data_IF_008176520657
#
_entry.id   IF_008176520657
#
_cell.length_a   1.000
_cell.length_b   1.000
_cell.length_c   1.000
_cell.angle_alpha   90.00
_cell.angle_beta   90.00
_cell.angle_gamma   90.00
#
_symmetry.space_group_name_H-M   'P 1'
#
loop_
_entity.id
_entity.type
_entity.pdbx_description
1 polymer ?
#
# COMPACT_ATOMS: atom_id res chain seq x y z
N UNK A 1 5.96 -7.50 15.46
CA UNK A 1 6.11 -8.03 16.66
C UNK A 1 5.00 -9.67 16.92
N UNK A 2 5.56 -10.30 16.96
CA UNK A 2 5.77 -12.19 15.97
C UNK A 2 5.03 -12.40 17.87
N UNK A 3 3.56 -12.57 17.87
CA UNK A 3 3.25 -13.40 19.87
C UNK A 3 2.69 -14.29 19.08
N UNK A 4 4.03 -15.55 19.09
CA UNK A 4 3.68 -16.83 19.23
C UNK A 4 3.64 -17.44 20.83
N UNK A 5 2.04 -17.80 21.13
CA UNK A 5 2.63 -18.54 22.93
C UNK A 5 2.51 -19.75 22.13
N UNK A 6 3.77 -20.14 22.84
CA UNK A 6 3.46 -21.72 22.73
C UNK A 6 3.37 -22.02 24.17
N UNK A 7 2.58 -22.88 24.19
CA UNK A 7 1.59 -23.93 25.56
C UNK A 7 2.97 -24.65 25.32
N UNK A 8 3.28 -24.95 26.90
CA UNK A 8 4.07 -26.08 26.96
C UNK A 8 3.26 -27.43 27.48
N UNK A 9 3.91 -28.30 26.63
CA UNK A 9 2.58 -30.16 26.47
C UNK A 9 4.09 -30.54 26.85
N UNK A 10 3.82 -32.01 27.99
CA UNK A 10 4.65 -32.59 28.42
C UNK A 10 5.76 -33.33 27.24
N UNK A 11 6.63 -33.64 27.85
CA UNK A 11 7.43 -34.09 26.51
C UNK A 11 7.72 -35.62 27.25
N UNK A 12 6.73 -36.57 26.53
CA UNK A 12 6.56 -38.16 26.30
C UNK A 12 7.53 -38.52 25.10
N UNK A 13 8.63 -39.13 26.03
CA UNK A 13 10.14 -39.58 24.97
C UNK A 13 9.18 -41.25 24.46
N UNK A 14 9.06 -40.95 23.35
CA UNK A 14 8.48 -42.04 23.13
C UNK A 14 10.01 -42.65 21.55
N UNK A 15 10.15 -43.87 21.80
CA UNK A 15 11.29 -44.45 20.91
C UNK A 15 10.50 -45.14 19.74
N UNK A 16 10.26 -44.45 18.68
CA UNK A 16 9.82 -45.55 17.45
C UNK A 16 11.26 -45.05 16.66
N UNK A 17 11.29 -46.52 15.68
CA UNK A 17 12.05 -46.95 15.38
C UNK A 17 11.87 -46.10 13.47
N UNK A 18 13.17 -45.37 13.33
CA UNK A 18 13.34 -44.69 12.34
C UNK A 18 13.08 -45.64 11.21
N UNK A 19 12.22 -46.00 10.37
CA UNK A 19 12.26 -46.51 8.79
C UNK A 19 11.87 -45.17 8.19
N UNK A 20 12.68 -44.55 7.41
CA UNK A 20 13.26 -43.22 6.38
C UNK A 20 12.03 -43.43 5.40
N UNK A 21 10.74 -43.26 6.33
CA UNK A 21 9.70 -42.49 5.14
C UNK A 21 10.30 -41.33 4.55
N UNK A 22 10.56 -41.60 2.93
CA UNK A 22 10.74 -40.85 2.18
C UNK A 22 9.34 -39.46 2.37
N UNK A 23 10.25 -38.52 2.59
CA UNK A 23 8.93 -37.17 2.23
C UNK A 23 8.71 -37.32 0.85
N UNK A 24 7.73 -38.23 0.73
CA UNK A 24 6.77 -37.71 -0.42
C UNK A 24 6.56 -36.11 -0.21
N UNK A 25 7.05 -35.34 -1.09
CA UNK A 25 6.74 -34.10 -1.47
C UNK A 25 5.35 -34.50 -2.03
N UNK A 26 4.28 -33.48 -0.83
CA UNK A 26 3.10 -33.89 -1.81
C UNK A 26 3.12 -32.51 -2.21
N UNK A 27 3.54 -32.46 -4.13
CA UNK A 27 3.11 -32.03 -4.86
C UNK A 27 1.18 -31.42 -4.65
N UNK A 28 1.30 -30.47 -4.49
CA UNK A 28 -0.26 -29.74 -4.56
C UNK A 28 -0.98 -30.36 -5.42
N UNK A 29 -2.21 -30.99 -5.22
CA UNK A 29 -2.74 -31.75 -6.27
C UNK A 29 -3.40 -31.27 -7.29
N UNK A 30 -2.81 -31.14 -8.47
CA UNK A 30 -2.65 -30.36 -10.18
C UNK A 30 -3.76 -29.91 -10.28
N UNK A 31 -4.97 -30.49 -9.57
CA UNK A 31 -6.52 -29.71 -9.62
C UNK A 31 -6.62 -27.94 -8.94
N UNK A 32 -5.87 -27.94 -8.13
CA UNK A 32 -5.90 -26.54 -7.62
C UNK A 32 -5.38 -25.78 -8.30
N UNK A 33 -3.58 -26.32 -9.50
CA UNK A 33 -3.21 -25.15 -10.26
C UNK A 33 -3.83 -25.12 -11.36
N UNK A 34 -4.87 -25.87 -11.70
CA UNK A 34 -5.85 -25.71 -13.10
C UNK A 34 -7.16 -24.37 -12.62
N UNK A 35 -6.81 -24.25 -11.45
CA UNK A 35 -8.14 -22.90 -11.06
C UNK A 35 -7.63 -21.37 -11.54
N UNK A 36 -6.54 -22.17 -11.37
CA UNK A 36 -5.89 -20.25 -11.38
C UNK A 36 -4.69 -19.97 -12.95
N UNK A 37 -5.67 -19.29 -14.03
CA UNK A 37 -5.39 -19.35 -15.26
C UNK A 37 -4.48 -17.57 -14.91
N UNK A 38 -3.00 -18.25 -15.48
CA UNK A 38 -2.01 -16.89 -15.05
C UNK A 38 -2.49 -15.54 -16.71
N UNK A 39 -2.87 -14.74 -16.02
CA UNK A 39 -2.73 -13.75 -17.31
C UNK A 39 -1.54 -12.95 -16.91
N UNK A 40 -1.00 -12.46 -18.31
CA UNK A 40 0.39 -10.83 -17.58
C UNK A 40 -0.01 -10.34 -19.06
N UNK A 41 0.49 -8.80 -18.52
CA UNK A 41 0.38 -7.69 -19.26
C UNK A 41 1.57 -6.95 -18.95
N UNK A 42 1.98 -6.12 -19.91
CA UNK A 42 3.73 -5.13 -19.73
C UNK A 42 2.54 -4.30 -19.83
N UNK A 43 2.94 -3.29 -19.12
CA UNK A 43 3.11 -1.70 -19.48
C UNK A 43 4.49 -1.42 -20.23
N UNK A 44 4.70 -1.18 -21.85
CA UNK A 44 5.49 -1.30 -22.73
C UNK A 44 6.04 0.26 -22.71
N UNK A 45 6.67 0.60 -21.53
CA UNK A 45 7.12 1.88 -20.97
C UNK A 45 8.92 1.61 -19.81
N UNK A 46 9.85 1.17 -20.59
CA UNK A 46 10.97 1.50 -19.78
C UNK A 46 11.16 2.67 -18.21
N UNK A 47 10.69 3.72 -18.88
CA UNK A 47 10.73 4.78 -17.99
C UNK A 47 9.73 5.12 -17.46
N UNK A 48 8.87 4.33 -16.70
CA UNK A 48 7.56 4.14 -16.31
C UNK A 48 7.38 2.98 -14.98
N UNK A 49 7.32 3.46 -13.59
CA UNK A 49 7.58 2.26 -12.54
C UNK A 49 6.11 2.39 -11.93
N UNK A 50 5.46 1.05 -12.08
CA UNK A 50 4.44 0.66 -11.11
C UNK A 50 4.92 0.93 -9.74
N UNK A 51 3.96 0.79 -8.78
CA UNK A 51 4.10 1.03 -7.70
C UNK A 51 3.17 -0.12 -6.37
N UNK A 52 1.78 0.21 -6.84
CA UNK A 52 0.54 -0.29 -6.35
C UNK A 52 -0.81 -0.49 -6.88
N UNK A 53 -1.35 -1.74 -7.14
CA UNK A 53 -2.77 -1.54 -7.90
C UNK A 53 -3.85 -1.82 -6.88
N UNK A 54 -4.94 -1.36 -7.55
CA UNK A 54 -6.03 -1.26 -6.58
C UNK A 54 -7.05 -1.71 -7.61
N UNK A 55 -8.02 -2.51 -6.84
CA UNK A 55 -9.33 -2.92 -8.04
C UNK A 55 -10.70 -2.57 -7.55
N UNK A 56 -11.42 -2.30 -8.61
CA UNK A 56 -12.99 -1.59 -8.54
C UNK A 56 -13.93 -2.52 -8.79
N UNK A 57 -14.27 -2.87 -7.84
CA UNK A 57 -14.91 -4.27 -7.95
C UNK A 57 -16.89 -3.81 -9.11
N UNK A 58 -16.99 -3.02 -8.76
CA UNK A 58 -18.24 -2.37 -9.75
C UNK A 58 -17.47 -2.03 -11.37
N UNK A 59 -16.63 -1.28 -11.60
CA UNK A 59 -16.38 -0.56 -13.15
C UNK A 59 -15.77 -2.22 -13.48
N UNK A 60 -14.86 -3.03 -12.83
CA UNK A 60 -14.11 -4.60 -13.37
C UNK A 60 -12.94 -4.02 -13.66
N UNK A 61 -12.26 -2.55 -12.85
CA UNK A 61 -11.52 -2.34 -13.52
C UNK A 61 -10.09 -2.16 -12.27
N UNK A 62 -8.83 -2.49 -13.11
CA UNK A 62 -7.83 -2.13 -11.69
C UNK A 62 -7.04 -1.27 -12.18
N UNK A 63 -6.58 -0.22 -11.19
CA UNK A 63 -5.88 0.53 -11.34
C UNK A 63 -4.53 0.88 -10.78
N UNK A 64 -3.63 1.09 -11.50
CA UNK A 64 -2.22 1.08 -11.21
C UNK A 64 -1.43 2.46 -10.89
N UNK A 65 -0.82 2.51 -9.74
CA UNK A 65 -0.34 3.94 -9.48
C UNK A 65 1.12 3.89 -10.14
N UNK A 66 1.47 4.78 -10.98
CA UNK A 66 2.68 4.64 -11.88
C UNK A 66 3.65 6.12 -11.26
N UNK A 67 4.92 6.23 -11.43
CA UNK A 67 6.07 7.15 -11.60
C UNK A 67 6.33 7.53 -12.28
N UNK A 68 7.27 8.65 -13.65
CA UNK A 68 7.87 8.54 -14.25
C UNK A 68 9.56 8.28 -13.32
N UNK A 69 10.01 7.46 -14.02
CA UNK A 69 11.16 7.00 -13.10
C UNK A 69 12.81 8.16 -13.90
N UNK A 70 12.66 8.56 -15.00
CA UNK A 70 13.12 9.18 -15.93
C UNK A 70 13.61 10.48 -15.32
N UNK A 71 12.15 11.22 -15.57
CA UNK A 71 12.16 12.73 -15.08
C UNK A 71 11.89 12.94 -13.76
N UNK A 72 12.43 12.85 -13.02
CA UNK A 72 12.20 12.49 -11.41
C UNK A 72 12.15 14.06 -10.70
N UNK A 73 12.45 15.04 -11.92
CA UNK A 73 12.25 16.38 -11.38
C UNK A 73 11.23 17.12 -11.94
N UNK A 74 10.58 16.44 -12.94
CA UNK A 74 8.94 16.50 -12.97
C UNK A 74 8.09 16.49 -12.56
N UNK A 75 8.22 15.79 -11.68
CA UNK A 75 7.45 15.07 -10.15
C UNK A 75 6.16 14.94 -10.62
N UNK A 76 6.50 14.07 -11.80
CA UNK A 76 4.95 13.75 -13.00
C UNK A 76 4.75 11.95 -12.12
N UNK A 77 3.50 11.42 -11.95
CA UNK A 77 2.79 10.73 -11.90
C UNK A 77 1.51 10.52 -13.14
N UNK A 78 1.03 9.11 -12.92
CA UNK A 78 0.01 8.30 -13.93
C UNK A 78 -0.73 7.29 -13.14
N UNK A 79 -1.95 7.39 -13.48
CA UNK A 79 -2.49 6.47 -12.92
C UNK A 79 -3.46 5.77 -14.20
N UNK A 80 -3.42 4.17 -14.49
CA UNK A 80 -3.73 3.54 -15.49
C UNK A 80 -4.69 2.95 -14.98
N UNK A 81 -5.81 2.83 -15.83
CA UNK A 81 -7.08 1.84 -15.69
C UNK A 81 -6.85 0.54 -16.65
N UNK A 82 -6.89 -0.32 -16.34
CA UNK A 82 -6.86 -1.94 -17.18
C UNK A 82 -8.10 -2.40 -16.65
N UNK A 83 -8.48 -3.32 -17.89
CA UNK A 83 -9.76 -4.24 -17.68
C UNK A 83 -9.38 -5.26 -17.26
N UNK A 84 -10.13 -5.61 -16.22
CA UNK A 84 -9.61 -6.70 -14.85
C UNK A 84 -10.11 -8.40 -15.84
N UNK A 85 -10.83 -8.45 -17.18
CA UNK A 85 -10.67 -9.83 -17.88
C UNK A 85 -9.58 -9.79 -18.66
N UNK A 86 -9.22 -8.55 -19.50
CA UNK A 86 -8.34 -8.64 -20.66
C UNK A 86 -7.16 -8.00 -20.65
N UNK A 87 -6.71 -7.41 -19.38
CA UNK A 87 -5.82 -6.80 -18.57
C UNK A 87 -4.96 -5.73 -19.82
N UNK A 88 -6.07 -5.41 -20.83
CA UNK A 88 -5.98 -4.09 -22.09
C UNK A 88 -5.80 -3.16 -21.01
N UNK A 89 -4.86 -2.02 -21.50
CA UNK A 89 -4.86 -0.36 -20.81
C UNK A 89 -5.92 0.12 -21.66
N UNK A 90 -6.80 1.02 -20.86
CA UNK A 90 -8.19 1.55 -21.27
C UNK A 90 -7.81 2.80 -21.06
N UNK A 91 -7.27 3.35 -19.67
CA UNK A 91 -7.16 4.92 -19.67
C UNK A 91 -5.11 5.00 -19.15
N UNK A 92 -4.72 5.92 -19.63
CA UNK A 92 -4.23 7.00 -18.63
C UNK A 92 -4.20 8.34 -18.05
N UNK A 93 -4.43 8.29 -16.96
CA UNK A 93 -4.68 9.61 -16.33
C UNK A 93 -3.24 10.34 -16.11
N UNK A 94 -3.15 11.38 -16.20
CA UNK A 94 -2.08 12.31 -15.70
C UNK A 94 -2.55 13.08 -14.32
N UNK A 95 -1.67 12.47 -12.85
CA UNK A 95 -1.56 12.93 -11.95
C UNK A 95 -0.50 14.20 -11.83
N UNK A 96 -1.47 15.24 -10.82
CA UNK A 96 -0.58 16.69 -10.24
C UNK A 96 1.13 16.10 -9.70
N UNK A 97 1.28 14.95 -9.47
CA UNK A 97 2.48 14.59 -8.54
C UNK A 97 2.52 12.84 -8.96
N UNK A 98 3.26 12.08 -8.03
CA UNK A 98 4.31 11.43 -8.63
C UNK A 98 3.07 10.30 -7.81
N UNK A 99 2.53 9.24 -8.21
CA UNK A 99 1.38 8.15 -7.78
C UNK A 99 1.89 7.00 -7.55
N UNK A 100 1.85 6.54 -6.24
CA UNK A 100 2.57 5.84 -5.53
C UNK A 100 1.73 4.82 -4.60
N UNK A 101 0.93 5.43 -4.05
CA UNK A 101 0.12 4.25 -3.20
C UNK A 101 -1.56 4.44 -3.75
N UNK A 102 -2.45 3.28 -3.21
CA UNK A 102 -3.43 3.47 -3.51
C UNK A 102 -4.47 2.45 -2.58
N UNK A 103 -5.15 3.51 -2.17
CA UNK A 103 -6.64 2.58 -1.42
C UNK A 103 -7.80 3.07 -2.07
N UNK A 104 -9.08 2.24 -1.95
CA UNK A 104 -10.39 2.24 -2.38
C UNK A 104 -11.20 2.50 -1.64
N UNK A 105 -12.06 3.28 -1.52
CA UNK A 105 -13.60 3.31 -0.94
C UNK A 105 -14.38 2.39 -2.26
N UNK A 106 -14.80 1.25 -2.07
CA UNK A 106 -16.32 0.24 -3.19
C UNK A 106 -17.10 1.00 -2.98
N UNK A 107 -17.57 1.51 -2.11
CA UNK A 107 -19.01 1.64 -2.28
C UNK A 107 -19.17 3.10 -2.87
N UNK A 108 -18.12 4.28 -2.75
CA UNK A 108 -18.36 5.44 -3.70
C UNK A 108 -17.75 5.65 -4.62
N UNK A 109 -16.95 4.24 -5.24
CA UNK A 109 -16.10 4.41 -6.08
C UNK A 109 -15.10 5.61 -6.14
N UNK A 110 -14.44 5.81 -5.16
CA UNK A 110 -13.08 6.72 -5.04
C UNK A 110 -11.82 6.09 -4.67
N UNK A 111 -11.66 6.37 -5.51
CA UNK A 111 -9.33 5.79 -5.27
C UNK A 111 -8.91 7.35 -4.34
N UNK A 112 -8.27 6.54 -3.46
CA UNK A 112 -7.45 7.52 -2.84
C UNK A 112 -5.92 7.22 -3.70
N UNK A 113 -5.07 8.01 -4.15
CA UNK A 113 -3.76 7.85 -4.25
C UNK A 113 -2.83 8.42 -4.06
N UNK A 114 -2.35 7.88 -2.86
CA UNK A 114 -0.88 8.87 -1.88
C UNK A 114 0.24 9.58 -3.14
N UNK A 115 0.46 10.50 -2.85
CA UNK A 115 1.83 11.35 -3.38
C UNK A 115 3.10 11.08 -2.64
N UNK A 116 4.32 10.77 -3.35
CA UNK A 116 5.46 10.70 -2.45
C UNK A 116 6.10 11.91 -3.34
N UNK A 117 6.93 12.04 -2.37
CA UNK A 117 8.39 13.06 -2.44
C UNK A 117 7.70 14.17 -1.69
N UNK A 118 8.86 14.30 -0.90
CA UNK A 118 8.95 15.70 -0.01
C UNK A 118 8.29 16.61 -0.56
N UNK A 119 8.16 17.59 -1.73
CA UNK A 119 7.82 19.00 -1.99
C UNK A 119 6.29 17.85 -2.29
N UNK A 120 5.79 16.86 -2.23
CA UNK A 120 3.73 17.16 -3.18
C UNK A 120 3.55 15.89 -2.31
N UNK A 121 3.83 15.78 -1.08
CA UNK A 121 3.44 14.72 -0.14
C UNK A 121 1.79 15.18 0.12
N UNK A 122 0.59 14.44 -0.34
CA UNK A 122 -0.68 15.10 -0.47
C UNK A 122 -0.69 13.40 -1.16
N UNK A 123 -2.64 13.49 -0.81
CA UNK A 123 -3.55 12.19 -1.33
C UNK A 123 -4.54 13.23 -2.05
N UNK A 124 -4.49 12.59 -3.00
CA UNK A 124 -5.91 12.62 -4.51
C UNK A 124 -6.74 11.87 -4.17
N UNK A 125 -8.45 11.79 -4.28
CA UNK A 125 -9.38 11.67 -4.42
C UNK A 125 -9.89 11.86 -6.15
N UNK A 126 -10.10 10.40 -6.58
CA UNK A 126 -10.11 10.07 -7.95
C UNK A 126 -11.49 9.67 -7.86
N UNK A 127 -12.64 10.00 -8.65
CA UNK A 127 -13.33 9.13 -9.25
C UNK A 127 -13.39 8.09 -10.31
N UNK A 128 -14.00 6.56 -9.80
CA UNK A 128 -13.53 5.62 -10.97
C UNK A 128 -14.62 5.66 -12.36
N UNK A 129 -15.71 5.85 -11.84
CA UNK A 129 -16.58 6.10 -12.99
C UNK A 129 -16.21 7.41 -14.44
N UNK A 130 -16.09 8.70 -13.27
CA UNK A 130 -15.76 9.59 -14.19
C UNK A 130 -14.54 10.24 -14.79
N UNK A 131 -13.91 9.00 -14.33
CA UNK A 131 -12.34 9.30 -14.22
C UNK A 131 -11.42 10.65 -14.06
N UNK A 132 -12.15 11.24 -13.16
CA UNK A 132 -11.89 12.86 -12.51
C UNK A 132 -11.33 12.65 -11.29
N UNK A 133 -10.28 13.52 -11.00
CA UNK A 133 -9.84 14.43 -9.46
C UNK A 133 -10.91 14.84 -8.98
N UNK A 134 -11.25 14.54 -8.23
CA UNK A 134 -12.55 15.23 -7.10
C UNK A 134 -11.90 16.28 -6.15
N UNK A 135 -10.56 16.02 -5.64
CA UNK A 135 -10.00 16.18 -4.50
C UNK A 135 -8.52 15.97 -4.36
N UNK A 136 -7.70 17.21 -3.80
CA UNK A 136 -6.38 16.90 -3.26
C UNK A 136 -6.05 17.34 -1.91
N UNK A 137 -5.66 17.24 -0.96
CA UNK A 137 -5.28 17.13 -0.05
C UNK A 137 -4.47 18.23 0.15
N UNK A 138 -4.54 19.48 0.78
CA UNK A 138 -3.33 19.89 1.81
C UNK A 138 -2.03 18.87 1.85
N UNK A 139 -0.67 19.48 1.78
CA UNK A 139 -0.08 19.17 1.67
C UNK A 139 0.44 18.45 3.39
N UNK A 140 0.68 17.66 3.51
CA UNK A 140 1.15 16.06 4.23
C UNK A 140 2.42 16.56 4.90
N UNK A 141 3.03 17.30 6.02
CA UNK A 141 4.34 17.45 6.56
C UNK A 141 4.56 17.21 7.49
N UNK A 142 5.06 15.70 8.16
CA UNK A 142 5.55 15.95 9.34
C UNK A 142 7.18 16.45 9.98
N UNK A 143 7.76 17.30 9.60
CA UNK A 143 8.93 16.98 10.24
C UNK A 143 8.84 17.51 11.91
N UNK A 144 10.02 17.22 12.54
CA UNK A 144 10.17 16.94 13.73
C UNK A 144 10.80 18.81 13.86
N UNK A 145 10.56 19.26 14.90
CA UNK A 145 10.28 21.25 15.00
C UNK A 145 11.86 21.59 14.87
N UNK A 146 12.94 20.27 14.81
CA UNK A 146 14.34 20.73 15.21
C UNK A 146 15.13 20.09 13.67
N UNK A 147 14.50 19.39 13.04
CA UNK A 147 14.61 18.52 11.83
C UNK A 147 15.31 19.72 10.40
N UNK A 148 16.47 19.79 10.33
CA UNK A 148 16.81 20.76 9.39
C UNK A 148 16.57 20.18 7.86
N UNK A 149 16.42 19.09 7.92
CA UNK A 149 16.12 18.41 6.78
C UNK A 149 15.05 17.12 6.39
N UNK A 150 14.00 17.10 5.99
CA UNK A 150 13.10 15.33 5.49
C UNK A 150 14.24 14.73 4.52
N UNK A 151 14.45 14.01 4.28
CA UNK A 151 14.88 12.81 3.60
C UNK A 151 14.09 11.76 3.06
N UNK A 152 13.62 11.34 2.31
CA UNK A 152 12.38 10.20 1.70
C UNK A 152 11.59 10.28 2.64
N UNK A 153 10.62 11.43 2.87
CA UNK A 153 8.89 11.64 3.21
C UNK A 153 8.04 10.47 2.04
N UNK A 154 7.75 9.35 2.61
CA UNK A 154 6.75 8.58 1.33
C UNK A 154 5.98 8.13 2.36
N UNK A 155 4.37 8.03 1.41
CA UNK A 155 3.38 7.54 1.67
C UNK A 155 3.65 5.79 1.05
N UNK A 156 3.61 5.05 2.17
CA UNK A 156 3.97 3.38 1.41
C UNK A 156 2.84 2.94 0.88
N UNK A 157 1.82 2.18 2.26
CA UNK A 157 0.84 1.77 1.89
C UNK A 157 -0.72 2.60 2.26
N UNK A 158 -1.91 2.57 2.20
CA UNK A 158 -2.88 3.21 2.25
C UNK A 158 -4.08 2.21 2.54
N UNK A 159 -4.96 1.83 3.37
CA UNK A 159 -6.17 1.14 3.38
C UNK A 159 -7.01 1.97 4.31
N UNK A 160 -8.04 1.90 3.78
CA UNK A 160 -9.99 2.48 3.85
C UNK A 160 -10.60 1.38 4.21
N UNK A 161 -11.56 2.29 5.87
CA UNK A 161 -12.51 1.80 6.55
C UNK A 161 -14.13 2.05 5.75
N UNK A 162 -14.06 2.01 5.89
CA UNK A 162 -15.74 2.06 4.80
C UNK A 162 -16.89 2.63 6.19
N UNK A 163 -16.63 1.58 7.70
CA UNK A 163 -17.30 1.51 9.21
C UNK A 163 -17.07 3.17 9.07
N UNK A 164 -15.47 3.43 9.62
CA UNK A 164 -15.23 4.63 9.75
C UNK A 164 -14.90 6.03 9.19
N UNK A 165 -15.54 5.81 8.26
CA UNK A 165 -14.97 6.91 6.94
C UNK A 165 -13.49 7.11 7.00
N UNK A 166 -12.72 6.69 7.37
CA UNK A 166 -11.12 6.67 7.65
C UNK A 166 -10.40 6.15 6.65
N UNK A 167 -9.52 6.82 6.04
CA UNK A 167 -8.33 6.62 5.13
C UNK A 167 -7.05 6.39 5.77
N UNK A 168 -6.19 5.33 6.08
CA UNK A 168 -5.17 5.13 7.35
C UNK A 168 -4.11 4.52 6.01
N UNK A 169 -3.10 5.92 6.78
CA UNK A 169 -1.69 5.59 5.74
C UNK A 169 -0.26 5.55 6.38
N UNK A 170 0.57 4.43 6.37
CA UNK A 170 1.47 4.17 6.62
C UNK A 170 2.44 5.43 5.77
N UNK A 171 3.39 6.37 7.08
CA UNK A 171 3.76 7.46 6.77
C UNK A 171 5.47 7.27 7.05
N UNK A 172 6.38 6.88 6.46
CA UNK A 172 7.76 6.96 6.55
C UNK A 172 8.34 7.96 6.15
N UNK A 173 9.49 8.28 7.24
CA UNK A 173 10.38 9.59 7.24
C UNK A 173 12.08 9.19 7.58
N UNK A 174 12.93 9.75 7.05
CA UNK A 174 14.12 10.20 7.70
C UNK A 174 14.81 11.35 8.30
N UNK A 175 14.82 11.56 9.15
CA UNK A 175 15.63 12.96 9.33
C UNK A 175 16.34 13.51 9.88
N UNK A 176 17.39 13.73 9.64
CA UNK A 176 18.67 14.27 9.46
C UNK A 176 18.42 15.31 11.11
N UNK A 177 19.32 14.48 12.07
CA UNK A 177 19.11 14.94 13.53
C UNK A 177 21.11 15.22 13.66
N UNK A 178 21.50 16.39 14.54
CA UNK A 178 22.72 16.47 15.50
C UNK A 178 23.65 15.43 15.54
N UNK A 179 22.57 14.03 16.10
CA UNK A 179 23.46 12.76 16.08
C UNK A 179 22.89 11.57 15.27
N UNK A 180 22.68 12.27 13.80
CA UNK A 180 22.92 11.74 12.21
C UNK A 180 21.57 11.27 11.89
N UNK A 181 20.85 10.01 11.25
CA UNK A 181 19.86 9.99 10.43
C UNK A 181 18.87 9.28 11.56
N UNK A 182 17.87 9.38 11.83
CA UNK A 182 16.87 9.02 12.23
C UNK A 182 15.58 8.54 11.89
N UNK A 183 15.22 7.38 11.93
CA UNK A 183 13.51 7.00 11.29
C UNK A 183 12.83 7.94 12.06
N UNK A 184 11.66 8.46 10.97
CA UNK A 184 10.03 8.47 11.98
C UNK A 184 8.99 7.76 11.00
N UNK A 185 8.34 7.03 11.80
CA UNK A 185 7.23 6.50 11.19
C UNK A 185 6.13 6.66 12.31
N UNK A 186 5.14 7.02 11.38
CA UNK A 186 3.62 7.26 11.61
C UNK A 186 2.38 6.39 10.65
N UNK A 187 1.33 6.09 11.83
CA UNK A 187 0.26 5.59 10.99
C UNK A 187 -0.86 6.80 11.20
N UNK A 188 -1.00 7.21 9.94
CA UNK A 188 -1.90 8.35 10.02
C UNK A 188 -3.43 8.09 9.52
N UNK A 189 -4.19 8.66 10.11
CA UNK A 189 -5.96 9.20 10.15
C UNK A 189 -6.16 9.91 9.54
N UNK A 190 -6.72 9.92 8.10
CA UNK A 190 -7.88 10.96 7.15
C UNK A 190 -9.28 10.68 6.77
N UNK A 191 -9.58 11.92 7.47
CA UNK A 191 -10.68 11.27 6.68
C UNK A 191 -11.58 11.50 5.74
N UNK A 192 -11.85 10.15 5.29
CA UNK A 192 -12.22 9.64 3.58
C UNK A 192 -12.86 10.70 2.48
N UNK A 193 -13.68 11.93 3.17
CA UNK A 193 -14.46 12.52 2.31
C UNK A 193 -13.78 14.01 1.94
N UNK A 194 -13.26 14.24 3.23
CA UNK A 194 -12.34 15.79 3.37
C UNK A 194 -11.28 15.72 2.97
N UNK A 195 -10.24 14.33 3.36
CA UNK A 195 -8.69 14.11 3.36
C UNK A 195 -8.04 15.06 4.49
N UNK A 196 -8.86 15.63 5.51
CA UNK A 196 -8.51 16.24 6.65
C UNK A 196 -7.82 15.33 7.78
N UNK A 197 -6.76 15.56 8.17
CA UNK A 197 -5.91 14.23 9.39
C UNK A 197 -6.90 14.58 10.43
N UNK A 198 -7.59 13.33 10.98
CA UNK A 198 -8.05 13.00 11.94
C UNK A 198 -7.50 13.01 13.11
N UNK A 199 -6.22 12.47 12.81
CA UNK A 199 -5.08 12.36 13.78
C UNK A 199 -3.81 11.18 13.76
N UNK A 200 -2.66 11.23 14.21
CA UNK A 200 -1.75 9.97 13.88
C UNK A 200 -1.37 9.21 15.25
N UNK A 201 -0.54 7.79 15.10
CA UNK A 201 -0.11 6.89 16.22
C UNK A 201 1.36 7.31 15.50
N UNK A 202 2.14 7.95 16.64
CA UNK A 202 3.14 7.88 16.41
C UNK A 202 4.14 6.54 16.77
N UNK A 203 5.06 6.10 15.90
CA UNK A 203 6.13 4.98 16.57
C UNK A 203 5.04 3.69 15.79
N UNK A 204 3.99 3.49 15.01
CA UNK A 204 3.08 2.71 14.82
C UNK A 204 3.73 1.33 14.70
N UNK A 205 4.72 1.49 14.22
CA UNK A 205 5.49 0.09 13.98
C UNK A 205 7.18 1.01 13.51
N UNK A 206 8.06 -0.48 13.45
CA UNK A 206 9.48 0.05 13.89
C UNK A 206 10.28 -0.38 12.01
N UNK A 207 11.00 0.43 11.46
CA UNK A 207 11.53 0.01 10.32
C UNK A 207 10.29 0.71 9.17
N UNK A 208 10.57 0.44 7.90
CA UNK A 208 9.71 0.82 7.03
C UNK A 208 8.53 0.14 6.51
N UNK A 209 7.55 0.64 6.85
CA UNK A 209 6.39 -0.11 6.55
C UNK A 209 5.99 -0.83 4.98
N UNK A 210 6.41 -1.60 4.70
CA UNK A 210 6.28 -2.38 3.14
C UNK A 210 5.18 -3.17 2.84
N UNK A 211 3.86 -2.98 3.67
CA UNK A 211 2.95 -3.47 3.95
C UNK A 211 1.70 -2.83 4.70
N UNK A 212 0.53 -2.66 4.71
CA UNK A 212 -0.68 -2.29 5.38
C UNK A 212 -1.85 -2.94 4.89
N UNK A 213 -2.48 -3.82 5.86
CA UNK A 213 -3.64 -4.28 5.71
C UNK A 213 -5.03 -4.33 6.97
N UNK A 214 -6.25 -3.99 6.49
CA UNK A 214 -7.16 -4.08 7.69
C UNK A 214 -7.98 -5.16 7.80
N UNK A 215 -8.21 -5.64 8.79
CA UNK A 215 -9.51 -6.59 9.33
C UNK A 215 -10.80 -5.62 9.04
N UNK A 216 -11.53 -5.86 8.39
CA UNK A 216 -12.57 -4.85 8.48
C UNK A 216 -13.74 -5.21 9.65
N UNK A 217 -13.73 -6.80 9.68
CA UNK A 217 -14.76 -7.22 10.88
C UNK A 217 -14.48 -7.16 12.36
N UNK A 218 -12.94 -7.17 12.51
CA UNK A 218 -12.40 -6.56 13.89
C UNK A 218 -11.74 -5.05 14.07
N UNK A 219 -11.89 -4.33 12.96
CA UNK A 219 -11.79 -3.37 12.84
C UNK A 219 -9.86 -2.90 13.38
N UNK A 220 -9.36 -3.53 13.11
CA UNK A 220 -8.02 -3.98 13.25
C UNK A 220 -6.88 -3.84 11.81
N UNK A 221 -5.77 -3.15 12.08
CA UNK A 221 -4.94 -2.18 11.09
C UNK A 221 -3.46 -3.27 11.37
N UNK A 222 -3.08 -4.14 10.26
CA UNK A 222 -1.43 -5.02 10.61
C UNK A 222 -0.79 -3.86 9.61
N UNK A 223 0.12 -3.68 10.32
CA UNK A 223 1.61 -3.08 9.66
C UNK A 223 2.44 -4.46 9.25
N UNK A 224 2.66 -4.59 8.60
CA UNK A 224 4.21 -5.43 8.22
C UNK A 224 5.42 -4.79 7.79
N UNK A 225 6.86 -4.86 8.03
CA UNK A 225 7.83 -4.07 7.57
C UNK A 225 9.23 -5.22 8.32
#
# INVERSE_FOLDING_TARGET
>A
MNIFTLSKAPLYLLISLFLPTMAMAIDPPERELSRFALKTNYLQSPDEGVYELAFDNASKKVFAAVTDRVNREANKGYLYSFNSDSLKVENKYTMPYRAFSLAINQDKHQLYIGHTQSASLRISMFDTPTGKLVRTSDRLSFKAANAADSRFEHFRHMVYSQDSDTLFVSYSNMLKTAEGMKPLHKLLMLDGTTLALKGEVKDAYKGTAYGLTMDEKTQKIYVGG
#
